data_IF_220287835940
#
_entry.id   IF_220287835940
#
_cell.length_a   1.000
_cell.length_b   1.000
_cell.length_c   1.000
_cell.angle_alpha   90.00
_cell.angle_beta   90.00
_cell.angle_gamma   90.00
#
_symmetry.space_group_name_H-M   'P 1'
#
loop_
_entity.id
_entity.type
_entity.pdbx_description
1 polymer ?
#
# COMPACT_ATOMS: atom_id res chain seq x y z
N UNK A 1 -20.34 -51.88 -66.95
CA UNK A 1 -19.33 -50.91 -66.71
C UNK A 1 -19.25 -50.10 -67.86
N UNK A 2 -18.73 -48.82 -67.22
CA UNK A 2 -17.91 -48.12 -66.72
C UNK A 2 -18.70 -46.71 -65.96
N UNK A 3 -18.38 -46.65 -64.43
CA UNK A 3 -18.64 -45.70 -63.71
C UNK A 3 -17.61 -44.66 -63.46
N UNK A 4 -17.70 -43.22 -63.71
CA UNK A 4 -17.05 -42.09 -64.24
C UNK A 4 -16.64 -41.92 -62.83
N UNK A 5 -15.37 -41.83 -62.02
CA UNK A 5 -15.18 -41.78 -60.67
C UNK A 5 -15.38 -40.26 -60.43
N UNK A 6 -15.51 -40.07 -58.76
CA UNK A 6 -15.87 -38.56 -58.28
C UNK A 6 -14.02 -38.64 -57.93
N UNK A 7 -13.57 -37.57 -58.55
CA UNK A 7 -12.36 -36.82 -58.11
C UNK A 7 -11.99 -36.32 -56.60
N UNK A 8 -10.77 -36.33 -56.12
CA UNK A 8 -10.94 -35.90 -54.30
C UNK A 8 -10.97 -34.78 -54.35
N UNK A 9 -12.19 -34.27 -53.13
CA UNK A 9 -12.04 -33.10 -52.73
C UNK A 9 -9.92 -32.41 -52.66
N UNK A 10 -9.98 -30.99 -53.32
CA UNK A 10 -8.65 -30.57 -52.67
C UNK A 10 -8.89 -29.98 -51.55
N UNK A 11 -7.88 -30.67 -50.82
CA UNK A 11 -8.12 -30.66 -49.18
C UNK A 11 -7.31 -29.13 -49.26
N UNK A 12 -8.19 -28.41 -48.45
CA UNK A 12 -7.79 -26.60 -47.68
C UNK A 12 -6.93 -26.00 -48.64
N UNK A 13 -6.85 -25.04 -48.96
CA UNK A 13 -6.22 -24.20 -49.91
C UNK A 13 -5.87 -23.07 -48.75
N UNK A 14 -4.50 -23.02 -48.94
CA UNK A 14 -3.89 -21.79 -48.03
C UNK A 14 -5.19 -20.86 -47.74
N UNK A 15 -5.76 -20.32 -48.23
CA UNK A 15 -6.72 -19.33 -48.53
C UNK A 15 -8.15 -19.24 -47.31
N UNK A 16 -8.09 -20.83 -47.13
CA UNK A 16 -9.32 -21.40 -46.71
C UNK A 16 -8.64 -21.48 -45.25
N UNK A 17 -7.58 -22.23 -45.13
CA UNK A 17 -7.25 -21.71 -43.64
C UNK A 17 -6.78 -20.24 -42.99
N UNK A 18 -6.49 -19.30 -43.78
CA UNK A 18 -6.62 -18.30 -43.58
C UNK A 18 -8.25 -17.65 -43.27
N UNK A 19 -8.89 -17.94 -43.90
CA UNK A 19 -10.08 -17.52 -43.93
C UNK A 19 -10.94 -18.33 -42.54
N UNK A 20 -10.15 -19.48 -41.89
CA UNK A 20 -10.68 -19.79 -40.45
C UNK A 20 -10.10 -19.83 -39.79
N UNK A 21 -8.50 -18.87 -40.21
CA UNK A 21 -8.11 -18.14 -38.73
C UNK A 21 -8.90 -16.42 -38.42
N UNK A 22 -8.94 -16.04 -40.03
CA UNK A 22 -9.53 -14.81 -39.61
C UNK A 22 -11.17 -15.01 -38.75
N UNK A 23 -11.80 -16.32 -39.34
CA UNK A 23 -12.93 -16.33 -38.10
C UNK A 23 -13.01 -16.31 -36.90
N UNK A 24 -11.87 -17.50 -36.36
CA UNK A 24 -11.71 -17.78 -35.37
C UNK A 24 -10.82 -16.48 -34.52
N UNK A 25 -10.03 -15.81 -34.94
CA UNK A 25 -9.89 -14.40 -34.13
C UNK A 25 -10.71 -13.64 -33.71
N UNK A 26 -12.04 -13.25 -34.66
CA UNK A 26 -13.20 -12.84 -34.80
C UNK A 26 -14.34 -13.09 -33.96
N UNK A 27 -14.07 -14.16 -33.52
CA UNK A 27 -14.71 -15.17 -32.61
C UNK A 27 -14.13 -15.20 -31.51
N UNK A 28 -13.10 -14.92 -31.05
CA UNK A 28 -12.22 -14.83 -30.23
C UNK A 28 -12.74 -13.37 -29.53
N UNK A 29 -12.51 -12.45 -30.60
CA UNK A 29 -12.70 -11.02 -30.05
C UNK A 29 -14.16 -10.74 -29.70
N UNK A 30 -14.68 -11.22 -30.54
CA UNK A 30 -16.63 -11.19 -30.40
C UNK A 30 -16.60 -11.63 -28.47
N UNK A 31 -16.28 -12.91 -28.62
CA UNK A 31 -16.39 -13.84 -27.20
C UNK A 31 -15.88 -12.55 -26.22
N UNK A 32 -14.30 -11.65 -26.50
CA UNK A 32 -13.82 -11.37 -25.25
C UNK A 32 -14.70 -9.82 -25.07
N UNK A 33 -15.67 -9.33 -25.92
CA UNK A 33 -16.37 -8.21 -25.94
C UNK A 33 -17.42 -8.53 -25.53
N UNK A 34 -18.29 -9.76 -25.67
CA UNK A 34 -19.38 -10.28 -24.92
C UNK A 34 -19.71 -10.87 -23.67
N UNK A 35 -18.12 -11.02 -23.36
CA UNK A 35 -17.73 -11.65 -21.81
C UNK A 35 -17.88 -10.17 -21.27
N UNK A 36 -17.39 -8.85 -21.84
CA UNK A 36 -17.34 -7.89 -21.44
C UNK A 36 -16.13 -7.14 -20.57
N UNK A 37 -14.96 -7.80 -21.19
CA UNK A 37 -13.86 -7.74 -20.30
C UNK A 37 -13.32 -6.21 -20.63
N UNK A 38 -13.96 -6.05 -22.13
CA UNK A 38 -13.15 -4.73 -22.44
C UNK A 38 -13.53 -3.88 -21.38
N UNK A 39 -14.93 -3.87 -21.23
CA UNK A 39 -15.51 -2.49 -20.72
C UNK A 39 -14.83 -2.82 -19.39
N UNK A 40 -14.65 -4.08 -18.62
CA UNK A 40 -14.10 -4.16 -17.23
C UNK A 40 -12.70 -2.86 -17.52
N UNK A 41 -11.88 -3.84 -18.37
CA UNK A 41 -10.25 -2.96 -18.55
C UNK A 41 -10.93 -1.72 -18.22
N UNK A 42 -11.46 -0.91 -18.98
CA UNK A 42 -11.53 0.65 -19.44
C UNK A 42 -12.05 1.38 -18.20
N UNK A 43 -13.14 0.43 -17.26
CA UNK A 43 -13.33 1.22 -15.92
C UNK A 43 -12.06 0.72 -14.67
N UNK A 44 -11.59 -0.18 -14.55
CA UNK A 44 -10.17 -0.34 -14.26
C UNK A 44 -9.12 0.75 -14.46
N UNK A 45 -9.10 1.28 -15.72
CA UNK A 45 -7.88 1.72 -16.12
C UNK A 45 -8.45 3.52 -15.35
N UNK A 46 -10.00 3.86 -15.71
CA UNK A 46 -10.46 4.99 -15.26
C UNK A 46 -10.32 5.59 -13.82
N UNK A 47 -10.24 4.05 -13.11
CA UNK A 47 -10.12 4.02 -11.54
C UNK A 47 -9.09 4.00 -11.14
N UNK A 48 -8.29 3.60 -11.60
CA UNK A 48 -6.47 3.54 -11.68
C UNK A 48 -6.02 5.02 -10.77
N UNK A 49 -6.18 5.99 -11.77
CA UNK A 49 -5.71 7.42 -11.31
C UNK A 49 -6.45 7.77 -9.66
N UNK A 50 -8.10 7.54 -9.80
CA UNK A 50 -8.13 7.95 -8.87
C UNK A 50 -7.52 7.07 -7.22
N UNK A 51 -7.52 5.98 -7.05
CA UNK A 51 -6.49 4.96 -6.14
C UNK A 51 -5.42 5.58 -6.21
N UNK A 52 -4.65 5.44 -6.89
CA UNK A 52 -3.13 6.01 -6.94
C UNK A 52 -3.51 7.67 -5.72
N UNK A 53 -3.93 8.57 -6.36
CA UNK A 53 -4.07 9.82 -5.54
C UNK A 53 -4.96 9.55 -3.80
N UNK A 54 -4.91 8.78 -3.70
CA UNK A 54 -6.05 8.05 -2.50
C UNK A 54 -4.83 7.92 -2.06
N UNK A 55 -4.19 6.66 -2.38
CA UNK A 55 -2.68 6.39 -1.90
C UNK A 55 -1.77 7.24 -1.74
N UNK A 56 -1.67 8.54 -2.56
CA UNK A 56 -0.65 9.15 -2.43
C UNK A 56 -1.32 10.20 -0.97
N UNK A 57 -2.94 10.37 -1.20
CA UNK A 57 -2.83 11.18 0.40
C UNK A 57 -2.58 10.60 1.70
N UNK A 58 -3.15 9.05 1.09
CA UNK A 58 -2.46 8.14 2.92
C UNK A 58 -1.07 8.53 3.20
N UNK A 59 -0.25 8.12 2.21
CA UNK A 59 1.35 8.35 2.27
C UNK A 59 1.53 9.89 2.67
N UNK A 60 1.19 11.23 2.19
CA UNK A 60 1.13 12.55 2.74
C UNK A 60 0.45 12.44 4.25
N UNK A 61 -0.58 11.75 4.28
CA UNK A 61 -0.94 11.73 6.46
C UNK A 61 -0.74 11.06 7.26
N UNK A 62 0.57 9.71 6.43
CA UNK A 62 1.21 9.22 7.31
C UNK A 62 1.93 9.88 7.57
N UNK A 63 2.97 10.30 6.55
CA UNK A 63 4.55 11.84 6.98
C UNK A 63 3.91 12.64 7.65
N UNK A 64 2.77 13.53 7.55
CA UNK A 64 2.42 14.46 8.67
C UNK A 64 2.35 13.75 10.07
N UNK A 65 1.38 12.53 9.96
CA UNK A 65 1.92 11.87 11.76
C UNK A 65 3.05 11.54 11.99
N UNK A 66 3.93 10.97 11.52
CA UNK A 66 5.19 11.11 11.41
C UNK A 66 5.98 11.75 12.42
N UNK A 67 6.27 13.00 11.46
CA UNK A 67 6.67 14.45 11.66
C UNK A 67 5.66 14.98 13.05
N UNK A 68 4.70 15.32 13.15
CA UNK A 68 4.16 15.48 14.41
C UNK A 68 4.09 14.71 16.01
N UNK A 69 4.59 13.26 15.77
CA UNK A 69 4.97 12.42 16.72
C UNK A 69 6.68 13.01 17.34
N UNK A 70 7.22 12.59 16.11
CA UNK A 70 8.45 13.05 16.03
C UNK A 70 8.94 14.48 16.91
N UNK A 71 7.82 15.80 16.96
CA UNK A 71 8.36 17.12 17.65
C UNK A 71 7.99 16.79 18.39
N UNK A 72 6.30 16.08 18.56
CA UNK A 72 6.20 15.56 20.29
C UNK A 72 7.03 15.30 21.43
N UNK A 73 7.91 14.09 20.69
CA UNK A 73 8.98 13.69 21.72
C UNK A 73 10.23 15.21 21.57
N UNK A 74 10.51 15.24 20.71
CA UNK A 74 11.51 16.41 20.78
C UNK A 74 11.01 17.84 21.76
N UNK A 75 9.57 17.64 21.82
CA UNK A 75 9.25 18.78 23.09
C UNK A 75 9.03 18.19 24.42
N UNK A 76 8.92 17.27 24.23
CA UNK A 76 9.14 16.18 25.79
C UNK A 76 10.66 16.33 26.20
N UNK A 77 11.86 16.29 25.66
CA UNK A 77 12.58 16.32 26.32
C UNK A 77 13.03 17.12 27.36
N UNK A 78 13.31 18.33 27.09
CA UNK A 78 13.46 19.14 27.90
C UNK A 78 12.81 19.24 29.44
N UNK A 79 11.06 18.63 29.15
CA UNK A 79 10.88 18.34 30.56
C UNK A 79 11.61 16.96 31.11
N UNK A 80 11.68 15.95 30.19
CA UNK A 80 12.22 14.82 30.72
C UNK A 80 13.78 14.97 31.34
N UNK A 81 14.59 15.80 30.91
CA UNK A 81 15.94 16.43 31.56
C UNK A 81 15.77 17.31 32.74
N UNK A 82 14.36 18.01 33.02
CA UNK A 82 14.95 19.11 34.09
C UNK A 82 13.94 18.26 35.44
N UNK A 83 13.25 17.24 34.83
CA UNK A 83 12.90 16.11 35.51
C UNK A 83 13.58 15.36 36.14
N UNK A 84 14.66 14.52 35.58
CA UNK A 84 15.46 13.77 36.02
C UNK A 84 16.71 15.01 36.51
N UNK A 85 16.92 15.93 36.58
CA UNK A 85 17.65 16.80 37.52
C UNK A 85 17.33 17.40 38.49
N UNK A 86 16.48 17.34 38.68
CA UNK A 86 15.05 17.90 39.93
C UNK A 86 15.51 16.48 41.09
N UNK A 87 15.29 15.07 40.19
CA UNK A 87 15.13 14.09 40.97
C UNK A 87 16.85 13.97 41.70
N UNK A 88 17.64 13.91 40.58
CA UNK A 88 18.72 14.07 40.97
C UNK A 88 19.06 14.61 42.55
N UNK A 89 18.60 16.04 41.87
CA UNK A 89 18.86 17.06 43.10
C UNK A 89 17.72 16.78 44.38
N UNK A 90 17.22 16.09 44.30
CA UNK A 90 16.15 15.44 45.76
C UNK A 90 16.37 14.52 46.05
N UNK A 91 17.86 13.49 45.14
CA UNK A 91 18.23 12.15 45.88
C UNK A 91 18.98 12.61 46.66
N UNK A 92 19.78 13.86 46.43
CA UNK A 92 21.29 14.46 47.23
C UNK A 92 21.04 15.09 48.03
N UNK A 93 20.00 15.71 48.37
CA UNK A 93 19.80 16.40 49.67
C UNK A 93 19.23 15.30 50.88
N UNK A 94 18.61 14.12 50.50
CA UNK A 94 17.97 13.19 51.27
C UNK A 94 19.16 12.51 51.19
N UNK A 95 20.20 11.98 50.83
CA UNK A 95 21.26 11.30 51.40
C UNK A 95 22.18 12.46 52.15
N UNK A 96 22.26 13.49 51.59
CA UNK A 96 22.74 14.78 52.81
C UNK A 96 22.45 14.92 54.53
N UNK A 97 20.64 14.44 54.00
CA UNK A 97 20.49 14.52 55.72
C UNK A 97 19.87 13.37 56.15
N UNK A 98 20.62 12.30 55.57
CA UNK A 98 20.98 11.09 56.29
C UNK A 98 22.29 10.95 56.87
N UNK A 99 23.30 11.50 55.72
CA UNK A 99 24.59 11.61 56.65
C UNK A 99 24.67 12.45 57.94
N UNK A 100 24.23 13.65 57.82
CA UNK A 100 23.59 14.71 59.18
C UNK A 100 22.31 14.79 59.32
N UNK A 101 21.98 14.17 59.97
CA UNK A 101 20.24 14.38 60.60
C UNK A 101 19.93 14.99 61.84
N UNK A 102 19.64 16.64 61.08
CA UNK A 102 19.08 17.90 61.74
C UNK A 102 17.87 17.18 63.02
N UNK A 103 18.43 17.26 63.80
CA UNK A 103 17.03 16.60 65.43
C UNK A 103 15.93 17.75 65.07
N UNK A 104 14.92 16.92 64.35
CA UNK A 104 13.21 17.53 64.14
C UNK A 104 12.96 18.11 65.84
N UNK A 105 13.86 17.63 66.53
CA UNK A 105 13.26 18.11 68.43
C UNK A 105 13.56 19.60 68.72
N UNK A 106 12.82 20.30 67.83
CA UNK A 106 13.34 21.94 68.22
C UNK A 106 12.18 22.80 67.57
N UNK A 107 10.81 22.44 67.64
CA UNK A 107 10.14 23.95 67.41
C UNK A 107 8.96 24.06 68.84
N UNK A 108 8.50 24.80 69.51
CA UNK A 108 7.89 24.74 70.06
C UNK A 108 6.41 24.95 68.94
#
# INVERSE_FOLDING_TARGET
>A
MMQPSIKPADEHSAGDIIARIGSLTRMLRDSLRELGLDQAIAEAAEAIPDARDRLYYVVQMTAQAAERALNSVEASQPHQDQMEKSAKALTQRWDDWFADPIDLAGRP
#
